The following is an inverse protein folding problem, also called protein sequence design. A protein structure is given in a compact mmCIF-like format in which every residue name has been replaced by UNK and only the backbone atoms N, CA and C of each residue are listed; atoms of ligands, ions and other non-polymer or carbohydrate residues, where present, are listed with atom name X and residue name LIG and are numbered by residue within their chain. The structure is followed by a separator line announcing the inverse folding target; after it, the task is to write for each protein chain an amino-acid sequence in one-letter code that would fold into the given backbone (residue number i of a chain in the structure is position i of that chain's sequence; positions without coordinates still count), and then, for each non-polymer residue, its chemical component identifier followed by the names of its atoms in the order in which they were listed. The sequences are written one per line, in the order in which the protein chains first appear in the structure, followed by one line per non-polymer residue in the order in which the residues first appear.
data_IF_663521771825
#
_entry.id   IF_663521771825
#
_cell.length_a   1.000
_cell.length_b   1.000
_cell.length_c   1.000
_cell.angle_alpha   90.00
_cell.angle_beta   90.00
_cell.angle_gamma   90.00
#
_symmetry.space_group_name_H-M   'P 1'
#
loop_
_entity.id
_entity.type
_entity.pdbx_description
1 polymer ?
#
# COMPACT_ATOMS: atom_id res chain seq x y z
N UNK A 1 3.96 35.45 50.73
CA UNK A 1 4.30 36.43 49.48
C UNK A 1 3.66 35.43 48.47
N UNK A 2 1.74 35.02 48.49
CA UNK A 2 1.23 36.13 47.81
C UNK A 2 1.72 36.62 46.50
N UNK A 3 1.27 36.07 45.40
CA UNK A 3 0.55 36.82 43.65
C UNK A 3 0.50 35.60 43.13
N UNK A 4 -0.83 34.83 42.77
CA UNK A 4 -1.72 35.42 42.23
C UNK A 4 -1.96 35.64 40.88
N UNK A 5 -1.70 34.75 39.70
CA UNK A 5 -2.72 35.02 38.13
C UNK A 5 -3.81 33.56 38.06
N UNK A 6 -5.07 33.70 38.47
CA UNK A 6 -5.89 34.68 36.78
C UNK A 6 -6.52 33.01 35.96
N UNK A 7 -7.58 32.92 36.59
CA UNK A 7 -8.35 31.44 35.37
C UNK A 7 -9.02 33.08 34.98
N UNK A 8 -9.41 32.68 33.11
CA UNK A 8 -10.28 33.22 32.65
C UNK A 8 -10.59 31.63 31.60
N UNK A 9 -11.75 31.39 32.17
CA UNK A 9 -13.02 30.52 31.93
C UNK A 9 -13.11 30.98 29.81
N UNK A 10 -13.35 29.94 29.71
CA UNK A 10 -14.02 30.10 28.49
C UNK A 10 -14.93 28.70 28.39
N UNK A 11 -16.26 29.22 28.26
CA UNK A 11 -16.99 28.43 28.33
C UNK A 11 -17.61 27.54 26.98
N UNK A 12 -17.46 26.47 27.20
CA UNK A 12 -18.05 25.50 25.73
C UNK A 12 -19.62 24.91 25.56
N UNK A 13 -20.32 25.39 25.55
CA UNK A 13 -21.25 24.57 25.66
C UNK A 13 -21.72 23.58 24.71
N UNK A 14 -21.50 22.02 25.37
CA UNK A 14 -21.82 21.10 25.07
C UNK A 14 -22.86 20.90 24.66
N UNK A 15 -24.11 20.42 23.75
CA UNK A 15 -25.40 20.18 23.69
C UNK A 15 -25.65 18.63 23.67
N UNK A 16 -25.57 17.97 24.43
CA UNK A 16 -25.82 16.59 24.54
C UNK A 16 -27.69 16.32 24.21
N UNK A 17 -27.95 15.93 23.37
CA UNK A 17 -29.27 14.64 23.56
C UNK A 17 -28.90 13.49 23.44
N UNK A 18 -29.32 13.40 24.98
CA UNK A 18 -29.22 12.11 25.48
C UNK A 18 -30.79 11.33 24.68
N UNK A 19 -30.58 10.07 24.37
CA UNK A 19 -31.71 9.36 24.01
C UNK A 19 -31.00 8.03 24.57
N UNK A 20 -32.13 7.88 25.63
CA UNK A 20 -31.74 6.72 26.30
C UNK A 20 -32.92 5.61 26.00
N UNK A 21 -32.35 4.18 25.65
CA UNK A 21 -33.02 3.44 25.31
C UNK A 21 -32.87 1.92 26.24
N UNK A 22 -33.54 1.43 26.78
CA UNK A 22 -33.99 0.55 27.84
C UNK A 22 -33.56 -0.53 27.39
N UNK A 23 -32.87 -1.47 28.53
CA UNK A 23 -32.29 -3.27 28.33
C UNK A 23 -33.44 -3.67 28.92
N UNK A 24 -34.39 -4.14 28.60
CA UNK A 24 -35.25 -5.14 29.48
C UNK A 24 -34.76 -6.83 28.12
N UNK A 25 -34.11 -7.79 29.61
CA UNK A 25 -33.87 -9.09 28.96
C UNK A 25 -35.07 -9.71 28.84
N UNK A 26 -35.46 -10.65 27.76
CA UNK A 26 -36.85 -11.91 28.01
C UNK A 26 -36.34 -12.59 29.41
N UNK A 27 -37.26 -13.04 29.76
CA UNK A 27 -36.86 -14.47 30.55
C UNK A 27 -37.24 -15.64 29.98
N UNK A 28 -36.28 -17.00 30.96
CA UNK A 28 -36.56 -17.73 31.04
C UNK A 28 -38.04 -18.44 31.56
N UNK A 29 -38.82 -19.05 30.58
CA UNK A 29 -39.67 -20.29 31.08
C UNK A 29 -40.19 -21.11 29.75
N UNK A 30 -39.74 -22.57 29.61
CA UNK A 30 -40.36 -23.73 29.79
C UNK A 30 -42.05 -23.37 28.91
N UNK A 31 -41.56 -24.61 27.95
CA UNK A 31 -43.07 -25.52 27.72
C UNK A 31 -43.73 -25.39 26.64
N UNK A 32 -44.01 -26.57 25.75
CA UNK A 32 -44.57 -27.71 25.50
C UNK A 32 -45.90 -27.43 24.27
N UNK A 33 -45.81 -27.78 22.66
CA UNK A 33 -46.45 -28.09 22.47
C UNK A 33 -47.23 -27.72 21.35
N UNK A 34 -47.61 -28.62 20.33
CA UNK A 34 -48.62 -28.86 19.22
C UNK A 34 -49.01 -27.91 18.25
N UNK A 35 -49.17 -27.89 16.76
CA UNK A 35 -50.57 -27.59 16.03
C UNK A 35 -50.03 -27.04 14.67
N UNK A 36 -49.96 -27.49 13.93
CA UNK A 36 -50.77 -27.67 12.47
C UNK A 36 -51.09 -26.12 11.48
N UNK A 37 -50.53 -26.17 10.78
CA UNK A 37 -51.03 -25.37 8.95
C UNK A 37 -51.99 -24.26 9.08
N UNK A 38 -51.98 -23.34 8.19
CA UNK A 38 -52.20 -23.37 6.74
C UNK A 38 -51.38 -21.27 6.20
N UNK A 39 -50.90 -21.58 5.03
CA UNK A 39 -50.90 -20.61 3.75
C UNK A 39 -51.28 -19.61 3.87
N UNK A 40 -50.79 -18.51 3.34
CA UNK A 40 -50.78 -17.08 2.98
C UNK A 40 -49.48 -15.96 2.80
N UNK A 41 -49.20 -16.50 1.05
CA UNK A 41 -48.65 -15.19 0.84
C UNK A 41 -47.67 -13.79 1.07
N UNK A 42 -46.77 -14.07 0.42
CA UNK A 42 -45.65 -13.26 -0.05
C UNK A 42 -45.23 -12.01 0.61
N UNK A 43 -43.57 -12.19 0.77
CA UNK A 43 -43.05 -11.02 1.19
C UNK A 43 -42.14 -11.47 0.37
N UNK A 44 -41.57 -10.53 -0.51
CA UNK A 44 -40.60 -10.57 -1.21
C UNK A 44 -39.35 -10.27 -0.39
N UNK A 45 -38.37 -10.83 0.18
CA UNK A 45 -37.37 -10.13 1.32
C UNK A 45 -36.40 -10.66 0.20
N UNK A 46 -35.44 -9.49 -0.03
CA UNK A 46 -34.21 -9.95 -1.24
C UNK A 46 -33.17 -10.26 -0.41
N UNK A 47 -32.87 -11.65 -0.84
CA UNK A 47 -31.69 -12.36 -0.36
C UNK A 47 -30.57 -11.86 -0.52
N UNK A 48 -30.17 -10.72 0.82
CA UNK A 48 -28.92 -10.23 1.18
C UNK A 48 -28.01 -11.64 1.39
N UNK A 49 -27.55 -12.60 0.60
CA UNK A 49 -26.39 -13.21 0.76
C UNK A 49 -25.85 -13.62 -0.31
N UNK A 50 -24.35 -13.22 -0.21
CA UNK A 50 -23.13 -13.54 -1.02
C UNK A 50 -23.09 -13.74 -2.77
N UNK A 51 -23.05 -12.23 -2.73
CA UNK A 51 -22.12 -12.09 -4.65
C UNK A 51 -21.59 -11.54 -4.09
N UNK A 52 -20.33 -12.56 -4.34
CA UNK A 52 -18.67 -12.27 -4.14
C UNK A 52 -17.93 -12.10 -4.78
N UNK A 53 -18.80 -11.06 -6.06
CA UNK A 53 -18.35 -10.04 -7.11
C UNK A 53 -19.81 -9.58 -7.44
N UNK A 54 -20.21 -8.49 -6.65
CA UNK A 54 -21.53 -7.98 -6.79
C UNK A 54 -21.84 -7.40 -8.18
N UNK A 55 -22.91 -7.49 -9.49
CA UNK A 55 -22.92 -6.73 -10.44
C UNK A 55 -22.12 -6.44 -11.14
N UNK A 56 -20.94 -6.61 -11.71
CA UNK A 56 -19.93 -5.68 -12.50
C UNK A 56 -18.25 -6.57 -12.49
N UNK A 57 -18.64 -7.69 -11.76
CA UNK A 57 -16.76 -8.62 -12.37
C UNK A 57 -16.34 -8.42 -14.20
N UNK A 58 -17.03 -7.84 -14.51
CA UNK A 58 -16.75 -8.07 -15.83
C UNK A 58 -16.46 -6.97 -17.09
N UNK A 59 -16.92 -5.50 -16.21
CA UNK A 59 -16.97 -4.34 -16.92
C UNK A 59 -15.90 -4.05 -17.34
N UNK A 60 -16.18 -4.03 -18.90
CA UNK A 60 -13.95 -3.87 -19.84
C UNK A 60 -14.29 -1.75 -19.08
N UNK A 61 -13.52 -1.60 -18.86
CA UNK A 61 -12.79 -0.07 -19.24
C UNK A 61 -12.16 0.43 -20.36
N UNK A 62 -12.21 2.06 -20.95
CA UNK A 62 -11.30 2.62 -21.62
C UNK A 62 -10.28 2.89 -21.40
N UNK A 63 -9.50 3.12 -20.37
CA UNK A 63 -8.38 3.28 -20.25
C UNK A 63 -7.31 2.61 -20.67
N UNK A 64 -6.61 3.09 -21.79
CA UNK A 64 -5.31 2.18 -22.46
C UNK A 64 -4.22 3.79 -22.57
N UNK A 65 -2.71 2.95 -22.73
CA UNK A 65 -1.47 3.16 -22.67
C UNK A 65 -0.79 3.37 -21.39
N UNK A 66 -0.34 4.48 -22.19
CA UNK A 66 0.88 4.65 -20.62
C UNK A 66 -0.22 5.35 -19.26
N UNK A 67 -0.35 4.37 -18.06
CA UNK A 67 -1.28 4.84 -17.08
C UNK A 67 -0.56 4.74 -15.74
N UNK A 68 -1.14 5.29 -14.56
CA UNK A 68 -0.61 5.30 -13.32
C UNK A 68 -1.65 4.05 -12.75
N UNK A 69 -0.82 3.14 -11.92
CA UNK A 69 -1.45 2.01 -11.46
C UNK A 69 -1.28 2.18 -9.93
N UNK A 70 -2.52 2.56 -8.96
CA UNK A 70 -2.59 2.59 -7.71
C UNK A 70 -2.63 1.26 -6.99
N UNK A 71 -2.27 0.92 -5.88
CA UNK A 71 -2.45 0.06 -4.94
C UNK A 71 -3.49 0.93 -3.46
N UNK A 72 -4.17 -0.11 -2.82
CA UNK A 72 -4.88 -0.34 -1.93
C UNK A 72 -6.37 0.92 -1.46
N UNK A 73 -6.75 0.75 -2.41
CA UNK A 73 -8.27 1.72 -2.41
C UNK A 73 -9.15 0.25 -2.41
N UNK A 74 -9.66 -0.18 -1.16
CA UNK A 74 -10.43 -1.61 -1.05
C UNK A 74 -11.74 -0.66 -0.89
N UNK A 75 -12.73 -0.67 -1.63
CA UNK A 75 -13.88 -0.12 -2.05
C UNK A 75 -14.56 -0.58 -0.97
N UNK A 76 -15.10 -0.99 0.12
CA UNK A 76 -16.07 -1.49 1.09
C UNK A 76 -16.42 -0.41 2.34
N UNK A 77 -17.86 -0.73 2.37
CA UNK A 77 -18.57 0.18 3.25
C UNK A 77 -18.08 0.82 4.51
N UNK A 78 -18.72 1.23 5.69
CA UNK A 78 -18.44 1.35 6.77
C UNK A 78 -18.86 0.67 8.14
N UNK A 79 -19.43 -0.40 7.61
CA UNK A 79 -19.45 -1.55 8.24
C UNK A 79 -18.48 -3.16 7.99
N UNK A 80 -17.45 -2.68 7.22
CA UNK A 80 -17.05 -3.65 7.00
C UNK A 80 -15.49 -3.27 7.32
N UNK A 81 -15.65 -2.33 8.23
CA UNK A 81 -14.32 -1.68 8.94
C UNK A 81 -13.42 -2.72 9.41
N UNK A 82 -12.04 -2.78 9.40
CA UNK A 82 -11.09 -3.52 10.37
C UNK A 82 -10.48 -4.87 10.43
N UNK A 83 -11.88 -5.95 10.07
CA UNK A 83 -12.10 -7.40 11.03
C UNK A 83 -11.42 -8.13 9.84
N UNK A 84 -11.34 -8.16 8.88
CA UNK A 84 -10.63 -8.98 7.67
C UNK A 84 -10.55 -9.24 6.60
N UNK A 85 -9.81 -10.04 5.91
CA UNK A 85 -9.90 -9.65 4.48
C UNK A 85 -11.59 -10.62 4.06
N UNK A 86 -11.83 -10.10 3.21
CA UNK A 86 -13.20 -10.53 3.10
C UNK A 86 -13.41 -12.24 2.84
N UNK A 87 -13.63 -13.06 3.74
CA UNK A 87 -14.09 -14.61 2.85
C UNK A 87 -15.08 -14.76 1.62
N UNK A 88 -14.26 -15.38 0.99
CA UNK A 88 -15.04 -15.68 -0.76
C UNK A 88 -16.05 -17.11 -0.30
N UNK A 89 -16.86 -17.19 -1.07
CA UNK A 89 -17.54 -18.54 -1.24
C UNK A 89 -16.81 -19.62 -0.86
N UNK A 90 -15.68 -19.94 -1.45
CA UNK A 90 -14.95 -20.96 -2.04
C UNK A 90 -14.29 -20.99 -0.40
N UNK A 91 -14.26 -21.60 0.17
CA UNK A 91 -13.37 -22.29 1.64
C UNK A 91 -11.96 -21.88 2.32
N UNK A 92 -11.46 -20.91 2.90
CA UNK A 92 -10.21 -20.76 2.88
C UNK A 92 -9.84 -19.71 1.89
N UNK A 93 -10.61 -18.96 0.90
CA UNK A 93 -10.06 -17.94 0.35
C UNK A 93 -11.02 -16.68 0.67
N UNK A 94 -10.23 -15.30 0.36
CA UNK A 94 -10.30 -14.08 0.70
C UNK A 94 -9.48 -13.12 -0.19
N UNK A 95 -10.86 -11.81 -0.14
CA UNK A 95 -10.39 -11.06 -0.86
C UNK A 95 -9.67 -9.32 -0.08
N UNK A 96 -8.43 -9.38 -0.89
CA UNK A 96 -7.34 -8.94 -0.48
C UNK A 96 -7.03 -7.16 -0.65
N UNK A 97 -6.64 -6.45 -0.70
CA UNK A 97 -5.98 -5.37 -1.99
C UNK A 97 -6.66 -5.22 -3.06
N UNK A 98 -7.00 -4.11 -3.42
CA UNK A 98 -7.18 -3.50 -4.69
C UNK A 98 -6.46 -2.66 -5.45
N UNK A 99 -6.64 -2.72 -6.97
CA UNK A 99 -5.93 -2.21 -7.68
C UNK A 99 -6.28 -1.33 -8.61
N UNK A 100 -6.00 0.27 -8.82
CA UNK A 100 -6.80 1.13 -9.93
C UNK A 100 -6.00 1.82 -11.02
N UNK A 101 -6.27 1.85 -12.28
CA UNK A 101 -5.68 2.41 -13.12
C UNK A 101 -6.01 3.45 -13.11
N UNK A 102 -5.18 4.81 -13.65
CA UNK A 102 -5.54 5.93 -13.19
C UNK A 102 -4.89 7.26 -14.27
N UNK A 103 -5.58 7.66 -15.04
CA UNK A 103 -4.80 8.01 -16.16
C UNK A 103 -5.05 9.72 -16.14
N UNK A 104 -3.52 10.54 -15.38
CA UNK A 104 -3.07 11.83 -15.10
C UNK A 104 -3.49 12.63 -16.04
N UNK A 105 -3.21 12.83 -17.77
CA UNK A 105 -3.44 13.21 -18.87
C UNK A 105 -4.55 13.10 -19.62
N UNK A 106 -5.81 12.47 -19.12
CA UNK A 106 -6.81 12.46 -19.84
C UNK A 106 -7.72 13.85 -19.16
N UNK A 107 -8.82 14.01 -20.20
CA UNK A 107 -9.77 15.20 -19.48
C UNK A 107 -10.72 14.81 -19.83
N UNK A 108 -12.21 14.85 -18.79
CA UNK A 108 -13.30 14.51 -18.16
C UNK A 108 -14.81 15.43 -18.92
N UNK A 109 -14.92 15.27 -19.82
CA UNK A 109 -16.30 15.69 -20.27
C UNK A 109 -17.20 16.42 -19.47
N UNK A 110 -17.70 15.72 -18.51
CA UNK A 110 -18.53 15.69 -17.38
C UNK A 110 -17.78 17.18 -16.64
N UNK A 111 -16.28 17.71 -16.33
CA UNK A 111 -15.82 17.86 -15.60
C UNK A 111 -14.90 17.28 -14.20
N UNK A 112 -15.76 16.25 -14.35
CA UNK A 112 -15.16 15.51 -12.87
C UNK A 112 -13.85 15.01 -13.52
N UNK A 113 -13.41 14.07 -12.47
CA UNK A 113 -12.30 13.16 -12.68
C UNK A 113 -12.61 11.41 -12.38
N UNK A 114 -13.82 11.21 -12.81
CA UNK A 114 -14.39 9.78 -13.04
C UNK A 114 -13.73 9.00 -13.90
N UNK A 115 -13.91 9.63 -15.37
CA UNK A 115 -13.66 9.55 -16.81
C UNK A 115 -11.59 8.64 -16.66
N UNK A 116 -10.77 9.31 -15.52
CA UNK A 116 -9.50 8.84 -15.41
C UNK A 116 -9.01 7.63 -14.86
N UNK A 117 -10.42 7.04 -13.86
CA UNK A 117 -9.89 6.32 -12.58
C UNK A 117 -10.83 4.95 -13.10
N UNK A 118 -10.37 3.62 -12.96
CA UNK A 118 -10.70 2.24 -13.61
C UNK A 118 -10.32 1.51 -12.41
N UNK A 119 -11.46 0.27 -12.07
CA UNK A 119 -10.81 -0.47 -11.03
C UNK A 119 -10.31 -1.56 -11.94
N UNK A 120 -9.11 -2.41 -11.49
CA UNK A 120 -8.40 -3.49 -12.10
C UNK A 120 -9.33 -4.59 -10.94
N UNK A 121 -9.50 -4.54 -9.82
CA UNK A 121 -9.82 -5.34 -8.95
C UNK A 121 -9.53 -5.75 -7.86
N UNK A 122 -9.56 -6.74 -7.27
CA UNK A 122 -9.11 -7.49 -6.23
C UNK A 122 -8.04 -8.46 -6.22
N UNK A 123 -6.94 -8.55 -5.53
CA UNK A 123 -6.04 -9.64 -4.90
C UNK A 123 -6.84 -10.95 -4.31
N UNK A 124 -6.59 -12.06 -4.73
CA UNK A 124 -7.15 -13.14 -4.51
C UNK A 124 -5.93 -13.86 -3.21
N UNK A 125 -6.62 -13.79 -1.90
CA UNK A 125 -5.54 -14.54 -0.76
C UNK A 125 -6.79 -16.03 -0.47
N UNK A 126 -5.18 -17.01 -0.28
CA UNK A 126 -5.83 -18.47 0.55
C UNK A 126 -5.47 -18.17 1.84
N UNK A 127 -5.82 -19.59 2.95
CA UNK A 127 -5.85 -19.24 3.78
C UNK A 127 -4.15 -19.38 4.87
N UNK A 128 -3.33 -19.33 3.66
CA UNK A 128 -2.03 -19.35 4.16
C UNK A 128 -1.33 -17.76 4.28
N UNK A 129 -1.92 -16.64 3.50
CA UNK A 129 -2.11 -15.46 3.64
C UNK A 129 -3.22 -14.96 4.17
N UNK A 130 -4.02 -15.23 4.78
CA UNK A 130 -5.27 -14.95 5.20
C UNK A 130 -6.46 -15.95 6.23
N UNK A 131 -5.76 -16.54 7.38
CA UNK A 131 -6.62 -17.39 8.19
C UNK A 131 -6.53 -15.70 9.40
N UNK A 132 -6.79 -15.28 9.28
CA UNK A 132 -7.53 -14.27 10.72
C UNK A 132 -7.85 -14.70 11.92
N UNK A 133 -7.06 -15.07 13.08
CA UNK A 133 -7.46 -15.18 14.10
C UNK A 133 -8.66 -13.96 14.86
N UNK A 134 -9.91 -14.26 14.59
CA UNK A 134 -10.97 -13.35 15.07
C UNK A 134 -11.43 -13.23 16.55
N UNK A 135 -10.26 -14.64 17.79
CA UNK A 135 -10.59 -14.18 19.13
C UNK A 135 -10.08 -13.49 19.71
N UNK A 136 -8.77 -12.44 19.42
CA UNK A 136 -8.15 -11.82 20.64
C UNK A 136 -7.90 -10.15 19.73
N UNK A 137 -8.47 -10.26 18.74
CA UNK A 137 -8.46 -8.10 18.24
C UNK A 137 -7.12 -7.91 17.95
N UNK A 138 -6.05 -9.13 17.83
CA UNK A 138 -4.75 -8.74 17.33
C UNK A 138 -4.88 -8.25 15.87
N UNK A 139 -4.72 -7.39 15.10
CA UNK A 139 -4.72 -7.25 13.74
C UNK A 139 -3.85 -7.54 13.20
N UNK A 140 -3.49 -9.09 12.50
CA UNK A 140 -2.76 -9.57 11.69
C UNK A 140 -3.42 -9.76 10.03
N UNK A 141 -2.79 -9.06 9.16
CA UNK A 141 -3.40 -8.88 7.97
C UNK A 141 -1.92 -8.66 6.73
N UNK A 142 -1.56 -10.18 5.70
CA UNK A 142 -1.36 -9.43 5.07
C UNK A 142 -1.68 -7.98 4.08
N UNK A 143 -0.18 -7.22 3.49
CA UNK A 143 -0.58 -5.82 3.44
C UNK A 143 0.44 -6.13 2.03
N UNK A 144 0.00 -5.11 0.58
CA UNK A 144 0.47 -4.56 -0.29
C UNK A 144 0.64 -3.73 -0.15
N UNK A 145 1.60 -2.37 -0.67
CA UNK A 145 1.87 -1.45 -1.06
C UNK A 145 3.12 -1.21 -1.42
N UNK A 146 3.31 0.04 -2.12
CA UNK A 146 4.62 -0.26 -3.34
C UNK A 146 4.40 -0.58 -4.40
N UNK A 147 4.90 0.02 -5.52
CA UNK A 147 4.51 -0.87 -6.46
C UNK A 147 5.41 -0.32 -7.43
N UNK A 148 6.15 -1.65 -8.43
CA UNK A 148 6.88 -1.70 -9.90
C UNK A 148 6.44 -1.88 -10.49
N UNK A 149 6.33 -2.38 -11.85
CA UNK A 149 6.44 -2.88 -12.83
C UNK A 149 7.28 -2.40 -14.53
N UNK A 150 7.77 -3.48 -14.99
CA UNK A 150 8.53 -3.44 -16.02
C UNK A 150 7.91 -4.26 -17.17
N UNK A 151 7.59 -4.15 -18.80
CA UNK A 151 7.35 -5.15 -19.43
C UNK A 151 7.86 -6.59 -19.45
N UNK A 152 9.34 -6.44 -19.02
CA UNK A 152 9.79 -7.62 -19.05
C UNK A 152 9.72 -8.44 -17.78
N UNK A 153 9.34 -8.16 -16.41
CA UNK A 153 9.32 -8.61 -15.06
C UNK A 153 7.87 -8.85 -14.58
N UNK A 154 7.16 -7.93 -15.13
CA UNK A 154 5.72 -8.02 -14.76
C UNK A 154 5.18 -6.94 -13.64
N UNK A 155 4.32 -6.89 -12.89
CA UNK A 155 4.01 -5.95 -11.95
C UNK A 155 4.35 -6.92 -10.27
N UNK A 156 4.85 -5.97 -9.69
CA UNK A 156 5.87 -6.66 -8.23
C UNK A 156 5.01 -5.22 -7.50
N UNK A 157 4.98 -5.45 -6.29
CA UNK A 157 5.13 -5.47 -4.97
C UNK A 157 5.71 -5.18 -3.99
N UNK A 158 5.95 -4.43 -2.48
CA UNK A 158 6.25 -4.81 -1.52
C UNK A 158 4.93 -5.38 -0.44
N UNK A 159 5.66 -6.63 -0.09
CA UNK A 159 4.63 -6.94 0.97
C UNK A 159 5.18 -7.39 2.39
N UNK A 160 3.63 -7.09 3.46
CA UNK A 160 3.63 -7.71 4.88
C UNK A 160 3.44 -8.45 5.18
N UNK A 161 4.26 -10.03 5.32
CA UNK A 161 3.47 -10.78 6.22
C UNK A 161 3.19 -10.48 7.81
N UNK A 162 2.22 -9.88 8.70
CA UNK A 162 2.01 -10.29 9.96
C UNK A 162 2.06 -11.66 11.02
N UNK A 163 1.62 -12.21 9.68
CA UNK A 163 1.67 -13.80 10.55
C UNK A 163 3.29 -14.29 10.79
N UNK A 164 4.08 -14.27 10.35
CA UNK A 164 5.44 -14.02 10.49
C UNK A 164 6.39 -12.87 10.66
N UNK A 165 5.81 -12.13 10.56
CA UNK A 165 6.22 -10.50 10.94
C UNK A 165 7.16 -10.41 10.39
N UNK A 166 7.03 -9.90 8.85
CA UNK A 166 8.17 -10.44 7.72
C UNK A 166 8.05 -9.59 6.60
N UNK A 167 9.10 -8.75 6.38
CA UNK A 167 8.79 -8.11 4.62
C UNK A 167 9.33 -9.23 3.51
N UNK A 168 8.49 -8.94 2.42
CA UNK A 168 8.89 -9.54 1.15
C UNK A 168 8.58 -8.52 0.18
N UNK A 169 8.96 -9.34 -1.08
CA UNK A 169 8.54 -9.21 -2.44
C UNK A 169 7.39 -9.72 -3.27
N UNK A 170 6.81 -9.60 -3.72
CA UNK A 170 5.41 -10.03 -4.67
C UNK A 170 5.53 -9.56 -5.91
N UNK A 171 5.56 -10.91 -6.46
CA UNK A 171 5.23 -10.62 -8.03
C UNK A 171 3.50 -10.50 -7.71
N UNK A 172 2.89 -9.65 -8.70
CA UNK A 172 1.57 -9.50 -8.96
C UNK A 172 0.98 -10.46 -10.68
N UNK A 173 0.07 -10.84 -10.62
CA UNK A 173 -0.39 -11.58 -11.73
C UNK A 173 -1.45 -11.13 -12.15
N UNK A 174 -2.00 -10.41 -13.21
CA UNK A 174 -2.99 -9.54 -13.81
C UNK A 174 -3.35 -9.54 -15.22
N UNK A 175 -4.43 -10.79 -15.11
CA UNK A 175 -4.21 -11.93 -16.66
C UNK A 175 -5.04 -10.73 -18.00
N UNK A 176 -5.91 -9.87 -17.84
CA UNK A 176 -6.33 -8.54 -18.66
C UNK A 176 -6.36 -7.24 -17.80
N UNK A 177 -5.88 -6.48 -18.46
CA UNK A 177 -5.36 -5.08 -17.74
C UNK A 177 -7.04 -4.09 -18.28
N UNK A 178 -7.67 -4.85 -18.94
CA UNK A 178 -8.97 -3.89 -19.61
C UNK A 178 -10.23 -4.28 -19.13
N UNK A 179 -10.37 -5.39 -18.01
CA UNK A 179 -11.43 -5.37 -17.09
C UNK A 179 -10.99 -5.57 -15.42
N UNK A 180 -11.88 -5.46 -14.85
CA UNK A 180 -11.48 -5.87 -13.48
C UNK A 180 -11.55 -7.27 -13.42
N UNK A 181 -10.82 -7.73 -12.63
CA UNK A 181 -10.63 -8.92 -12.54
C UNK A 181 -10.04 -9.39 -11.10
N UNK A 182 -9.67 -10.58 -10.76
CA UNK A 182 -9.32 -11.36 -9.87
C UNK A 182 -7.66 -11.00 -9.88
N UNK A 183 -6.41 -11.00 -9.02
CA UNK A 183 -5.15 -10.16 -9.44
C UNK A 183 -4.71 -11.44 -8.47
N UNK A 184 -3.81 -12.58 -9.25
CA UNK A 184 -3.05 -13.40 -8.00
C UNK A 184 -1.84 -13.02 -7.90
N UNK A 185 -1.17 -13.17 -6.79
CA UNK A 185 0.06 -13.74 -6.04
C UNK A 185 0.58 -14.46 -5.76
N UNK A 186 1.90 -14.18 -6.20
CA UNK A 186 3.29 -14.93 -5.69
C UNK A 186 4.21 -14.40 -4.67
N UNK A 187 4.43 -14.51 -3.73
CA UNK A 187 5.24 -13.82 -2.82
C UNK A 187 6.79 -14.67 -2.12
N UNK A 188 7.42 -14.00 -1.85
CA UNK A 188 8.75 -13.54 -1.46
C UNK A 188 9.52 -13.54 -0.49
N UNK A 189 8.88 -13.74 0.82
CA UNK A 189 10.01 -13.45 1.94
C UNK A 189 11.19 -13.18 2.07
N UNK A 190 11.58 -11.61 2.24
CA UNK A 190 13.24 -11.57 3.12
C UNK A 190 13.64 -12.42 3.85
N UNK A 191 15.15 -13.35 3.42
CA UNK A 191 15.57 -14.12 4.24
C UNK A 191 15.87 -13.54 5.99
N UNK A 192 15.52 -13.97 6.89
CA UNK A 192 15.57 -13.67 8.22
C UNK A 192 17.40 -13.88 8.96
N UNK A 193 17.83 -13.42 9.50
CA UNK A 193 19.21 -13.85 10.65
C UNK A 193 19.31 -13.05 11.32
N UNK A 194 20.69 -13.26 11.93
CA UNK A 194 21.32 -12.56 12.80
C UNK A 194 21.56 -10.91 11.89
N UNK A 195 21.78 -9.93 12.73
CA UNK A 195 22.33 -8.34 12.42
C UNK A 195 23.35 -8.55 12.04
N UNK A 196 24.53 -8.88 12.36
CA UNK A 196 25.66 -9.55 12.25
C UNK A 196 25.94 -10.23 11.12
N UNK A 197 25.28 -11.35 10.85
CA UNK A 197 25.41 -12.34 9.82
C UNK A 197 25.60 -11.75 8.53
N UNK A 198 26.54 -12.30 7.66
CA UNK A 198 26.50 -12.24 6.35
C UNK A 198 25.52 -12.93 5.41
N UNK A 199 25.25 -13.59 5.95
CA UNK A 199 24.61 -14.97 5.32
C UNK A 199 22.60 -13.74 5.42
N UNK A 200 22.76 -12.85 6.36
CA UNK A 200 21.28 -12.38 6.91
C UNK A 200 20.91 -11.17 5.65
N UNK A 201 20.00 -11.77 4.96
CA UNK A 201 19.67 -10.45 4.09
C UNK A 201 19.41 -9.01 4.66
N UNK A 202 20.41 -8.02 3.82
CA UNK A 202 20.37 -6.60 4.41
C UNK A 202 19.35 -5.62 4.33
N UNK A 203 18.36 -5.99 3.85
CA UNK A 203 17.08 -5.26 3.83
C UNK A 203 16.10 -6.23 5.06
N UNK A 204 16.53 -7.44 5.82
CA UNK A 204 15.74 -8.00 7.09
C UNK A 204 15.38 -7.45 8.01
N UNK A 205 16.33 -6.57 8.40
CA UNK A 205 16.46 -5.34 9.64
C UNK A 205 15.97 -4.13 9.50
N UNK A 206 15.94 -3.95 8.09
CA UNK A 206 14.73 -2.29 7.81
C UNK A 206 13.42 -2.17 8.64
N UNK A 207 13.23 -1.57 9.58
CA UNK A 207 11.67 -1.58 10.08
C UNK A 207 11.08 -0.45 8.64
N UNK A 208 11.65 -0.28 8.58
CA UNK A 208 10.83 0.75 7.60
C UNK A 208 10.23 0.55 5.96
N UNK A 209 10.45 -1.04 5.29
CA UNK A 209 10.53 -0.81 3.78
C UNK A 209 9.77 -0.22 3.18
N UNK A 210 10.25 0.76 2.22
CA UNK A 210 9.14 1.26 1.62
C UNK A 210 9.68 1.79 0.12
N UNK A 211 8.65 1.46 -0.82
CA UNK A 211 8.80 1.66 -2.15
C UNK A 211 9.63 1.30 -2.99
N UNK A 212 9.02 0.76 -4.34
CA UNK A 212 9.56 -0.13 -5.43
C UNK A 212 9.69 0.70 -6.31
N UNK A 213 10.41 0.29 -7.32
CA UNK A 213 10.76 0.74 -8.73
C UNK A 213 11.51 -0.35 -9.48
N UNK A 214 11.35 0.00 -10.83
CA UNK A 214 12.16 -0.86 -12.08
C UNK A 214 13.57 0.36 -12.54
N UNK A 215 14.48 0.41 -12.45
CA UNK A 215 15.49 1.00 -13.11
C UNK A 215 16.28 -0.07 -14.08
N UNK A 216 15.32 0.25 -15.81
CA UNK A 216 15.90 -0.84 -16.97
C UNK A 216 15.03 -2.07 -16.05
N UNK A 217 15.64 -3.14 -16.41
CA UNK A 217 15.87 -4.57 -15.65
C UNK A 217 16.24 -5.04 -14.32
N UNK A 218 16.57 -3.51 -13.58
CA UNK A 218 16.70 -3.67 -11.78
C UNK A 218 15.65 -3.20 -10.94
N UNK A 219 14.94 -4.45 -10.49
CA UNK A 219 14.28 -4.04 -9.55
C UNK A 219 14.91 -3.56 -8.41
N UNK A 220 14.67 -2.26 -7.48
CA UNK A 220 14.87 -1.64 -6.70
C UNK A 220 14.37 -1.42 -5.46
N UNK A 221 14.18 -1.50 -3.85
CA UNK A 221 13.81 -1.35 -2.96
C UNK A 221 14.10 -0.74 -2.14
N UNK A 222 13.24 0.41 -1.49
CA UNK A 222 13.66 1.77 -0.80
C UNK A 222 13.32 1.13 0.51
N UNK A 223 13.84 1.92 1.37
CA UNK A 223 13.62 2.38 3.43
C UNK A 223 13.63 3.23 3.34
N UNK A 224 12.94 3.75 4.79
CA UNK A 224 12.94 4.90 5.53
C UNK A 224 13.80 4.75 6.40
N UNK A 225 14.51 5.98 6.88
CA UNK A 225 15.13 6.23 8.04
C UNK A 225 14.93 6.08 8.99
N UNK A 226 13.63 4.76 9.59
CA UNK A 226 13.77 4.53 10.79
C UNK A 226 14.17 3.39 11.63
N UNK A 227 14.78 3.85 12.67
CA UNK A 227 16.12 3.28 13.26
C UNK A 227 15.02 2.00 13.65
N UNK A 228 15.84 0.74 13.93
CA UNK A 228 15.34 -0.31 14.61
C UNK A 228 16.55 -0.37 15.60
N UNK A 229 16.51 -1.47 16.44
CA UNK A 229 16.90 -2.30 17.43
C UNK A 229 18.18 -2.65 17.43
N UNK A 230 18.89 -2.01 17.42
CA UNK A 230 20.72 -1.86 17.29
C UNK A 230 21.31 -1.67 16.28
N UNK A 231 21.02 -0.78 14.85
CA UNK A 231 21.06 -0.89 13.78
C UNK A 231 20.98 0.60 12.89
N UNK A 232 21.75 1.39 12.79
CA UNK A 232 21.76 2.93 12.30
C UNK A 232 20.40 3.15 11.30
N UNK A 233 19.35 4.11 11.86
CA UNK A 233 18.46 4.36 11.17
C UNK A 233 18.86 5.21 9.39
N UNK A 234 19.33 4.75 8.53
CA UNK A 234 19.70 5.15 7.76
C UNK A 234 18.74 4.24 6.63
N UNK A 235 17.95 5.24 5.76
CA UNK A 235 17.36 5.33 4.78
C UNK A 235 18.51 5.04 3.67
N UNK A 236 17.70 3.74 2.96
CA UNK A 236 18.98 3.17 1.63
C UNK A 236 17.85 2.88 0.62
N UNK A 237 18.45 2.54 -0.40
CA UNK A 237 18.17 1.84 -1.93
C UNK A 237 19.06 0.44 -1.73
N UNK A 238 18.04 -0.70 -1.99
CA UNK A 238 18.60 -2.13 -2.43
C UNK A 238 18.35 -2.73 -3.43
N UNK A 239 18.93 -3.18 -4.30
CA UNK A 239 18.66 -4.07 -5.50
C UNK A 239 18.39 -5.41 -5.02
N UNK A 240 17.54 -5.72 -5.41
CA UNK A 240 16.62 -7.09 -5.69
C UNK A 240 17.03 -8.07 -6.51
N UNK A 241 17.73 -8.95 -6.12
CA UNK A 241 18.34 -9.77 -7.25
C UNK A 241 16.81 -10.67 -7.52
N UNK A 242 16.29 -10.66 -8.37
CA UNK A 242 15.58 -11.10 -9.58
C UNK A 242 15.75 -12.55 -9.74
N UNK A 243 17.33 -13.18 -9.70
CA UNK A 243 17.93 -14.23 -10.21
C UNK A 243 17.99 -15.52 -9.00
N UNK A 244 17.55 -14.89 -7.90
CA UNK A 244 17.55 -15.87 -6.79
C UNK A 244 16.01 -16.14 -6.47
N UNK A 245 15.02 -14.95 -6.70
CA UNK A 245 13.79 -15.18 -7.18
C UNK A 245 13.30 -16.48 -7.96
N UNK A 246 14.34 -16.28 -9.21
CA UNK A 246 13.87 -17.33 -9.80
C UNK A 246 14.04 -18.69 -9.78
N UNK A 247 14.74 -18.48 -8.62
CA UNK A 247 15.05 -20.26 -8.37
C UNK A 247 14.18 -20.96 -7.44
N UNK A 248 13.03 -19.84 -7.36
CA UNK A 248 11.99 -20.39 -6.35
C UNK A 248 11.90 -20.25 -4.93
N UNK A 249 11.39 -21.07 -3.95
CA UNK A 249 10.83 -20.97 -3.10
C UNK A 249 11.65 -21.94 -2.00
N UNK A 250 11.51 -21.54 -0.88
CA UNK A 250 13.15 -22.08 -0.11
C UNK A 250 12.18 -22.34 1.51
N UNK A 251 12.50 -23.29 2.09
CA UNK A 251 12.30 -23.75 3.84
C UNK A 251 12.95 -23.39 4.28
N UNK A 252 12.62 -22.22 5.28
CA UNK A 252 13.82 -21.66 6.58
C UNK A 252 13.92 -22.62 7.80
N UNK A 253 14.45 -23.32 7.80
CA UNK A 253 15.11 -24.21 9.24
C UNK A 253 14.60 -23.65 10.31
N UNK A 254 14.07 -22.53 10.65
CA UNK A 254 13.89 -22.40 11.93
C UNK A 254 12.11 -21.30 11.96
N UNK A 255 11.37 -21.53 10.88
CA UNK A 255 10.44 -20.86 10.28
C UNK A 255 9.02 -22.05 10.93
N UNK A 256 8.37 -21.22 11.52
CA UNK A 256 7.73 -21.84 12.15
C UNK A 256 6.26 -22.52 11.57
N UNK A 257 6.32 -22.01 10.22
CA UNK A 257 4.78 -22.34 9.63
C UNK A 257 5.34 -23.33 8.48
N UNK A 258 6.72 -23.86 8.61
CA UNK A 258 7.80 -24.77 7.76
C UNK A 258 7.15 -24.12 5.96
N UNK A 259 6.74 -23.45 5.45
CA UNK A 259 6.17 -22.53 4.33
C UNK A 259 6.66 -23.13 3.22
N UNK A 260 6.72 -23.99 2.20
CA UNK A 260 8.05 -24.18 1.15
C UNK A 260 7.34 -23.65 0.12
N UNK A 261 6.93 -22.49 0.08
CA UNK A 261 6.44 -21.49 -0.86
C UNK A 261 6.34 -19.70 -0.50
N UNK A 262 7.52 -19.66 0.50
CA UNK A 262 7.41 -18.19 1.09
C UNK A 262 8.28 -17.78 1.15
N UNK A 263 9.81 -18.28 1.90
CA UNK A 263 11.07 -17.55 1.45
C UNK A 263 11.97 -17.39 0.27
N UNK A 264 12.68 -16.48 0.07
CA UNK A 264 13.58 -16.56 -0.98
C UNK A 264 14.89 -17.87 -0.87
N UNK A 265 15.44 -18.35 -1.40
CA UNK A 265 16.51 -19.56 -1.70
C UNK A 265 17.36 -18.86 -1.03
N UNK A 266 17.90 -17.50 -0.77
CA UNK A 266 19.02 -16.64 -0.78
C UNK A 266 19.03 -15.22 -0.40
N UNK A 267 19.97 -14.34 0.06
CA UNK A 267 20.07 -12.85 0.54
C UNK A 267 19.70 -12.30 -1.29
N UNK A 268 18.69 -11.67 -0.79
CA UNK A 268 17.79 -10.81 -2.38
C UNK A 268 18.75 -9.52 -2.24
N UNK A 269 18.35 -8.64 -1.20
CA UNK A 269 18.89 -7.23 -1.49
C UNK A 269 20.69 -6.50 -1.41
N UNK A 270 20.69 -6.23 -2.30
CA UNK A 270 22.33 -5.62 -2.35
C UNK A 270 22.20 -4.00 -2.47
N UNK A 271 23.29 -3.41 -1.51
CA UNK A 271 23.05 -2.12 -1.48
C UNK A 271 23.18 -1.41 -2.25
N UNK A 272 22.41 -0.30 -2.70
CA UNK A 272 22.62 0.79 -3.98
C UNK A 272 22.89 2.11 -3.83
N UNK A 273 22.42 2.62 -2.42
CA UNK A 273 22.27 4.00 -2.04
C UNK A 273 22.21 3.69 -1.06
N UNK A 274 22.53 5.06 -0.13
CA UNK A 274 22.58 5.36 1.77
C UNK A 274 22.47 6.64 1.69
N UNK A 275 21.50 7.03 2.79
CA UNK A 275 21.08 8.27 3.26
C UNK A 275 21.96 8.55 4.54
N UNK A 276 22.09 9.63 4.89
CA UNK A 276 22.38 10.04 6.17
C UNK A 276 20.92 9.61 7.41
N UNK A 277 21.52 8.58 8.41
CA UNK A 277 20.55 8.66 8.88
C UNK A 277 19.14 9.32 9.28
N UNK A 278 18.15 8.98 9.86
CA UNK A 278 16.80 9.23 9.79
C UNK A 278 16.43 10.16 8.96
N UNK A 279 16.97 10.28 7.53
CA UNK A 279 16.30 10.60 6.35
C UNK A 279 15.78 9.13 5.23
N UNK A 280 14.97 9.05 5.00
CA UNK A 280 14.83 8.05 3.50
C UNK A 280 13.65 8.10 2.83
N UNK A 281 13.41 7.09 2.25
CA UNK A 281 12.41 7.08 0.80
C UNK A 281 11.25 6.60 1.28
N UNK A 282 10.33 7.99 1.18
CA UNK A 282 8.84 7.89 1.53
C UNK A 282 7.95 6.90 1.24
N UNK A 283 7.75 6.83 -0.16
CA UNK A 283 7.45 5.29 -0.87
C UNK A 283 7.79 5.06 -2.34
N UNK A 284 7.07 5.07 -2.95
CA UNK A 284 7.60 4.27 -4.32
C UNK A 284 8.43 5.22 -5.26
N UNK A 285 9.30 5.24 -5.80
CA UNK A 285 10.23 5.50 -6.88
C UNK A 285 10.01 5.66 -8.51
N UNK A 286 10.94 6.36 -9.51
CA UNK A 286 10.28 6.41 -10.61
C UNK A 286 11.64 6.43 -11.39
N UNK A 287 12.20 5.98 -12.27
CA UNK A 287 13.38 6.52 -13.23
C UNK A 287 13.12 7.80 -13.87
N UNK A 288 14.66 8.40 -13.67
CA UNK A 288 14.57 10.27 -14.13
C UNK A 288 14.20 10.08 -15.94
N UNK A 289 13.86 11.35 -16.56
CA UNK A 289 13.86 11.39 -17.60
C UNK A 289 14.61 10.42 -18.59
N UNK A 290 15.36 10.36 -17.88
CA UNK A 290 16.95 9.84 -19.21
C UNK A 290 17.14 8.44 -18.76
N UNK A 291 16.43 7.55 -17.99
CA UNK A 291 16.10 6.20 -17.12
C UNK A 291 17.65 5.87 -16.47
N UNK A 292 18.06 6.74 -16.74
CA UNK A 292 19.76 6.67 -16.01
C UNK A 292 19.49 7.08 -14.54
N UNK A 293 19.19 7.32 -13.92
CA UNK A 293 18.79 7.02 -12.18
C UNK A 293 17.25 6.81 -11.93
N UNK A 294 17.44 6.68 -10.35
CA UNK A 294 16.40 6.56 -9.72
C UNK A 294 15.61 7.99 -8.90
N UNK A 295 14.43 7.93 -9.06
CA UNK A 295 13.66 9.52 -8.53
C UNK A 295 12.83 8.90 -7.35
N UNK A 296 13.20 9.60 -6.28
CA UNK A 296 12.37 9.39 -5.10
C UNK A 296 11.99 10.34 -4.36
N UNK A 297 11.06 10.33 -3.51
CA UNK A 297 10.43 11.71 -2.55
C UNK A 297 10.75 10.35 -1.16
N UNK A 298 11.52 11.68 -0.52
CA UNK A 298 12.66 11.59 0.78
C UNK A 298 11.45 12.66 1.81
N UNK A 299 11.57 11.65 3.03
CA UNK A 299 11.49 12.38 4.05
C UNK A 299 12.32 12.09 5.61
N UNK A 300 12.48 12.78 6.24
CA UNK A 300 12.83 12.71 7.28
C UNK A 300 11.97 12.29 8.53
N UNK A 301 12.65 11.55 9.46
CA UNK A 301 12.23 10.88 11.23
C UNK A 301 12.44 12.23 12.09
N UNK A 302 13.34 12.81 11.89
CA UNK A 302 13.57 14.25 12.80
C UNK A 302 13.92 15.64 12.24
N UNK A 303 12.65 16.25 12.63
CA UNK A 303 12.83 17.89 12.35
C UNK A 303 14.23 18.78 12.11
N UNK A 304 15.09 18.32 13.28
CA UNK A 304 16.41 18.91 12.89
C UNK A 304 17.31 18.79 11.61
N UNK A 305 17.02 17.31 10.89
CA UNK A 305 18.06 17.53 9.98
C UNK A 305 16.52 17.89 8.55
N UNK A 306 15.45 17.82 8.46
CA UNK A 306 14.34 18.22 7.63
C UNK A 306 12.90 18.30 7.95
N UNK A 307 12.30 19.47 8.05
CA UNK A 307 11.10 19.49 8.07
C UNK A 307 10.25 18.57 8.29
N UNK A 308 9.31 17.87 8.97
CA UNK A 308 8.36 16.61 8.71
C UNK A 308 7.47 16.62 8.28
N UNK A 309 6.93 17.89 7.75
CA UNK A 309 5.97 18.79 6.95
C UNK A 309 6.76 18.73 5.81
N UNK A 310 7.86 18.77 5.48
CA UNK A 310 8.55 18.59 4.06
C UNK A 310 8.90 16.79 3.60
N UNK A 311 8.71 17.36 2.08
CA UNK A 311 9.25 16.10 1.29
C UNK A 311 10.08 17.00 -0.05
N UNK A 312 11.06 16.02 -0.32
CA UNK A 312 12.00 16.60 -0.93
C UNK A 312 12.27 15.39 -1.84
N UNK A 313 12.50 15.67 -3.56
CA UNK A 313 12.87 14.69 -4.50
C UNK A 313 14.16 14.81 -4.35
N UNK A 314 14.65 13.65 -4.08
CA UNK A 314 16.41 12.85 -4.76
C UNK A 314 16.13 12.26 -5.54
N UNK A 315 17.48 11.88 -6.18
CA UNK A 315 18.23 11.45 -7.64
C UNK A 315 19.25 10.59 -6.68
N UNK A 316 19.44 9.23 -7.21
CA UNK A 316 19.87 7.97 -6.94
C UNK A 316 20.42 7.26 -7.64
N UNK A 317 21.80 7.60 -8.15
CA UNK A 317 22.54 6.59 -9.36
C UNK A 317 23.21 5.47 -8.53
N UNK A 318 23.13 4.44 -9.46
CA UNK A 318 24.25 3.13 -9.21
C UNK A 318 25.24 3.46 -8.71
N UNK A 319 25.80 2.72 -7.20
CA UNK A 319 27.33 3.21 -7.09
C UNK A 319 28.33 3.25 -8.29
N UNK A 320 29.21 3.67 -7.65
CA UNK A 320 30.55 3.70 -9.10
C UNK A 320 31.38 2.20 -8.58
N UNK A 321 31.99 2.35 -9.59
CA UNK A 321 32.71 1.41 -9.70
C UNK A 321 33.88 0.91 -8.58
N UNK A 322 33.56 -0.58 -7.52
CA UNK A 322 34.34 -0.14 -6.64
C UNK A 322 34.16 0.27 -5.11
N UNK A 323 32.53 1.36 -5.46
CA UNK A 323 31.94 1.75 -3.88
C UNK A 323 31.10 0.71 -3.88
N UNK A 324 30.61 0.57 -2.33
CA UNK A 324 29.45 -0.26 -1.58
C UNK A 324 27.56 0.67 -2.48
N UNK A 325 28.03 1.34 -2.43
CA UNK A 325 26.66 1.99 -2.09
C UNK A 325 26.90 3.87 -2.77
N UNK A 326 25.58 4.61 -3.54
CA UNK A 326 26.34 5.86 -3.71
C UNK A 326 25.22 6.35 -2.62
N UNK A 327 26.08 7.95 -2.92
CA UNK A 327 25.05 9.04 -1.99
C UNK A 327 23.83 9.91 -3.13
N UNK A 328 22.92 9.86 -2.21
CA UNK A 328 21.72 10.63 -3.10
C UNK A 328 21.44 12.08 -3.16
N UNK A 329 21.57 12.82 -4.17
CA UNK A 329 21.29 14.15 -4.26
C UNK A 329 20.07 14.49 -4.42
N UNK A 330 19.93 15.52 -3.70
CA UNK A 330 18.46 16.34 -3.61
C UNK A 330 18.34 17.25 -4.66
N UNK A 331 17.36 16.64 -5.64
CA UNK A 331 17.21 17.63 -7.03
C UNK A 331 17.03 19.23 -6.84
N UNK A 332 16.18 19.52 -5.72
CA UNK A 332 16.17 20.91 -4.93
C UNK A 332 14.10 21.22 -4.99
N UNK A 333 13.55 20.24 -5.40
CA UNK A 333 12.12 20.27 -5.46
C UNK A 333 11.78 19.64 -4.48
N UNK A 334 10.80 20.18 -3.80
CA UNK A 334 9.84 20.50 -2.62
C UNK A 334 8.22 20.42 -2.87
N UNK A 335 7.92 19.34 -1.92
CA UNK A 335 7.20 19.31 -1.32
C UNK A 335 6.42 20.09 0.15
N UNK A 336 5.76 21.03 0.20
CA UNK A 336 6.07 21.49 1.58
C UNK A 336 3.84 21.44 2.08
N UNK A 337 4.46 21.52 3.35
CA UNK A 337 2.61 21.55 3.95
C UNK A 337 1.99 20.53 4.38
N UNK A 338 2.81 19.18 3.93
CA UNK A 338 2.23 17.56 4.08
C UNK A 338 2.48 17.26 5.28
N UNK A 339 1.12 17.18 5.59
CA UNK A 339 0.66 16.49 6.73
C UNK A 339 1.60 15.20 7.39
N UNK A 340 2.23 14.99 8.75
CA UNK A 340 3.25 13.70 8.47
C UNK A 340 1.97 12.37 8.90
N UNK A 341 2.17 11.81 8.17
CA UNK A 341 1.33 10.71 8.06
C UNK A 341 0.28 10.70 6.71
N UNK A 342 0.55 11.56 5.68
CA UNK A 342 -0.12 11.68 4.50
C UNK A 342 1.21 11.93 3.35
N UNK A 343 2.01 11.57 3.49
CA UNK A 343 2.82 11.03 2.87
C UNK A 343 2.81 11.21 1.50
N UNK A 344 3.30 11.82 0.41
CA UNK A 344 3.38 10.74 -1.05
C UNK A 344 4.22 9.70 -1.48
N UNK A 345 3.33 9.02 -1.20
CA UNK A 345 3.92 7.53 -1.09
C UNK A 345 4.09 6.88 -2.73
N UNK A 346 3.19 7.40 -3.18
CA UNK A 346 2.83 7.13 -5.12
C UNK A 346 4.24 8.16 -6.31
N UNK A 347 4.75 7.20 -6.66
CA UNK A 347 5.78 7.94 -7.81
C UNK A 347 5.63 7.26 -9.02
N UNK A 348 5.38 8.21 -9.66
CA UNK A 348 5.19 7.53 -11.42
C UNK A 348 5.54 8.47 -12.42
N UNK A 349 6.80 7.99 -13.61
CA UNK A 349 6.21 9.13 -14.62
C UNK A 349 5.78 8.37 -15.42
N UNK A 350 4.65 9.32 -16.24
CA UNK A 350 3.52 9.17 -17.12
C UNK A 350 3.18 10.11 -18.66
N UNK A 351 3.83 9.96 -19.38
CA UNK A 351 4.08 10.76 -20.36
C UNK A 351 4.96 11.83 -20.64
N UNK A 352 5.90 11.59 -19.61
CA UNK A 352 7.47 11.86 -19.55
C UNK A 352 7.25 12.81 -18.30
N UNK A 353 6.26 13.24 -17.60
CA UNK A 353 6.00 13.91 -16.56
C UNK A 353 6.10 13.28 -15.30
N UNK A 354 6.73 13.35 -14.16
CA UNK A 354 6.73 12.60 -13.07
C UNK A 354 5.25 13.40 -12.06
N UNK A 355 4.70 12.41 -11.72
CA UNK A 355 3.65 12.80 -10.88
C UNK A 355 3.36 11.70 -9.36
N UNK A 356 3.30 12.00 -8.27
CA UNK A 356 3.33 11.58 -7.04
C UNK A 356 1.75 11.49 -6.68
N UNK A 357 1.77 10.77 -5.56
CA UNK A 357 0.42 10.70 -5.04
C UNK A 357 0.06 10.58 -3.54
N UNK A 358 -0.53 11.19 -2.87
CA UNK A 358 -0.33 11.12 -1.23
C UNK A 358 -1.08 9.73 -1.06
N UNK A 359 -1.56 9.34 0.20
CA UNK A 359 -2.19 8.39 0.79
C UNK A 359 -3.56 8.80 0.35
N UNK A 360 -4.02 10.14 0.52
CA UNK A 360 -5.32 10.31 0.26
C UNK A 360 -5.80 10.70 -1.07
N UNK A 361 -5.20 10.21 -1.83
CA UNK A 361 -5.44 10.58 -3.12
C UNK A 361 -5.14 11.97 -4.20
N UNK A 362 -4.47 12.56 -3.03
CA UNK A 362 -4.44 13.51 -3.51
C UNK A 362 -3.15 13.87 -4.78
N UNK A 363 -2.85 14.03 -6.13
CA UNK A 363 -2.64 13.92 -7.07
C UNK A 363 -1.52 14.90 -7.41
N UNK A 364 -0.31 15.16 -7.58
CA UNK A 364 0.62 16.43 -7.29
C UNK A 364 2.03 15.87 -8.96
N UNK A 365 2.18 17.18 -9.34
CA UNK A 365 3.12 17.05 -10.65
C UNK A 365 4.25 17.52 -9.96
N UNK A 366 5.22 17.00 -9.94
CA UNK A 366 6.32 17.61 -10.11
C UNK A 366 7.01 18.17 -10.89
N UNK A 367 7.25 19.28 -11.71
CA UNK A 367 7.71 20.34 -12.47
C UNK A 367 9.35 20.46 -12.39
N UNK A 368 9.83 19.82 -13.18
CA UNK A 368 11.57 19.48 -12.50
C UNK A 368 11.98 20.74 -13.64
N UNK A 369 11.73 21.22 -14.25
CA UNK A 369 12.11 22.18 -15.01
C UNK A 369 12.05 23.62 -13.99
N UNK A 370 11.07 24.28 -13.34
CA UNK A 370 10.23 24.96 -12.71
C UNK A 370 10.79 24.53 -11.07
N UNK A 371 11.53 23.66 -10.87
CA UNK A 371 11.36 22.63 -9.37
C UNK A 371 10.28 23.23 -7.92
N UNK A 372 9.61 23.32 -8.57
CA UNK A 372 7.81 23.17 -7.83
C UNK A 372 7.03 22.23 -7.94
N UNK A 373 6.32 21.77 -7.03
CA UNK A 373 4.86 21.22 -6.64
C UNK A 373 3.84 21.40 -6.77
N UNK A 374 2.87 21.21 -7.74
CA UNK A 374 1.36 21.65 -7.94
C UNK A 374 0.37 20.83 -7.27
N UNK A 375 -0.64 20.60 -7.05
CA UNK A 375 -1.16 19.66 -6.97
C UNK A 375 -2.14 19.91 -8.40
N UNK A 376 -2.55 18.43 -9.17
CA UNK A 376 -2.59 18.66 -10.20
C UNK A 376 -4.57 17.75 -10.34
N UNK A 377 -4.58 16.77 -9.05
CA UNK A 377 -5.94 16.45 -9.18
C UNK A 377 -5.96 16.05 -7.64
N UNK A 378 -7.42 15.76 -7.48
CA UNK A 378 -7.90 15.09 -5.89
C UNK A 378 -9.00 13.76 -5.87
N UNK A 379 -8.81 12.76 -6.61
CA UNK A 379 -9.12 11.41 -6.34
C UNK A 379 -9.68 11.34 -5.50
N UNK A 380 -9.43 11.82 -3.62
CA UNK A 380 -9.80 11.95 -2.28
C UNK A 380 -11.18 11.44 -2.12
N UNK A 381 -12.25 11.94 -3.45
CA UNK A 381 -13.64 11.50 -2.99
C UNK A 381 -13.97 10.27 -3.45
N UNK A 382 -13.12 10.06 -4.80
CA UNK A 382 -13.81 9.14 -5.67
C UNK A 382 -13.11 7.81 -4.67
N UNK A 383 -12.58 8.05 -3.20
CA UNK A 383 -12.07 6.79 -2.29
C UNK A 383 -13.38 7.39 -1.24
N UNK A 384 -14.23 7.46 -1.05
CA UNK A 384 -15.38 7.58 -0.14
C UNK A 384 -14.89 7.62 1.19
N UNK A 385 -14.29 6.88 1.70
CA UNK A 385 -14.41 5.82 3.17
C UNK A 385 -12.91 6.95 3.59
N UNK A 386 -12.40 7.81 3.60
CA UNK A 386 -11.37 8.23 4.18
C UNK A 386 -11.03 8.26 5.92
N UNK A 387 -12.19 8.27 6.43
CA UNK A 387 -12.28 8.11 7.75
C UNK A 387 -12.30 7.22 8.16
N UNK A 388 -12.21 5.89 7.43
CA UNK A 388 -12.10 4.52 7.59
C UNK A 388 -10.22 3.81 7.20
N UNK A 389 -9.79 5.10 7.05
CA UNK A 389 -8.33 4.56 6.39
C UNK A 389 -8.24 4.06 5.34
N UNK A 390 -8.60 3.64 4.38
CA UNK A 390 -8.48 3.12 3.05
C UNK A 390 -7.69 4.46 2.47
N UNK A 391 -5.95 4.01 1.89
CA UNK A 391 -4.66 4.59 1.94
C UNK A 391 -4.47 3.98 0.79
N UNK A 392 -4.01 5.07 -0.53
CA UNK A 392 -3.46 4.70 -1.42
C UNK A 392 -1.92 4.54 -0.66
N UNK A 393 -1.42 2.93 -1.33
CA UNK A 393 0.05 2.70 -0.96
C UNK A 393 1.21 2.79 -1.37
N UNK A 394 0.79 2.92 -2.41
CA UNK A 394 1.98 2.81 -4.04
C UNK A 394 1.62 3.65 -5.03
N UNK A 395 2.05 3.89 -5.97
CA UNK A 395 1.76 3.99 -7.44
C UNK A 395 2.75 3.88 -8.52
N UNK A 396 2.82 3.11 -9.55
CA UNK A 396 4.00 3.26 -10.26
C UNK A 396 2.84 3.14 -11.61
N UNK A 397 4.26 2.67 -13.25
CA UNK A 397 3.87 2.91 -14.36
C UNK A 397 3.43 2.24 -14.73
N UNK A 398 2.20 2.10 -15.35
CA UNK A 398 2.30 0.90 -16.23
C UNK A 398 1.85 1.37 -17.47
N UNK A 399 2.09 0.21 -18.58
CA UNK A 399 1.30 0.32 -20.31
C UNK A 399 0.28 -1.04 -20.63
N UNK A 400 -0.82 -0.54 -20.92
CA UNK A 400 -1.97 -1.19 -21.20
C UNK A 400 -2.29 -1.02 -22.84
N UNK A 401 -2.02 -2.37 -23.53
CA UNK A 401 -1.77 -2.29 -24.79
C UNK A 401 -3.36 -2.14 -24.95
N UNK A 402 -3.95 -2.30 -26.31
CA UNK A 402 -4.89 -2.21 -27.11
C UNK A 402 -4.87 -3.30 -28.03
N UNK A 403 -5.51 -4.64 -27.38
CA UNK A 403 -5.63 -5.74 -27.49
C UNK A 403 -5.95 -6.03 -29.08
#
# INVERSE_FOLDING_TARGET
MKRAFNIIGVAVAALVMEGCIDLEPPSTASGSEGGTQDAGDADGTEDETGSTCGVGCDEPHELRGELMLLVNGRLSSADALYQSNVPLDEAGTYLGPSLHLYDPTRSCDDGTNACRLASLGNLRLDEGLGAISVQDGSLQKFTLRDLAWSPAAGLWAVSFDVKNDEWGVAQLQVDDWTRAGQIGIDRYAIVPGDALSPSTDPCYWQEGVSGLAFLGDELLLGVRGVGGSGIEANGAVFRVDLEVIAQGHCVYPNDVSQDPSYYACDVLCEPWSRFVPQLGIAGDMAPDAQAADLLGVVRSENAEIMPLERQVLYRMSAPADGEEYSEPVAEGIVAEGIVPGLDIEGLARIGGRLYGVDVLGKVYLFDEEGRRVTEHDDLGPLFPDHELSLRIRGATRVVVDEG
#
